data_IF_561960226584
#
_entry.id   IF_561960226584
#
_cell.length_a   1.000
_cell.length_b   1.000
_cell.length_c   1.000
_cell.angle_alpha   90.00
_cell.angle_beta   90.00
_cell.angle_gamma   90.00
#
_symmetry.space_group_name_H-M   'P 1'
#
loop_
_entity.id
_entity.type
_entity.pdbx_description
1 polymer ?
#
# COMPACT_ATOMS: atom_id res chain seq x y z
N UNK A 1 50.36 51.02 73.30
CA UNK A 1 50.31 52.06 72.25
C UNK A 1 49.06 51.06 71.23
N UNK A 2 49.66 49.94 70.66
CA UNK A 2 48.73 49.59 69.32
C UNK A 2 47.58 48.93 69.91
N UNK A 3 47.70 47.94 70.72
CA UNK A 3 46.53 47.64 71.69
C UNK A 3 45.53 48.50 72.66
N UNK A 4 45.89 49.80 72.66
CA UNK A 4 44.88 50.71 73.01
C UNK A 4 44.36 51.25 71.46
N UNK A 5 45.00 51.84 70.86
CA UNK A 5 44.22 52.06 69.75
C UNK A 5 43.28 51.09 68.87
N UNK A 6 43.56 49.54 68.93
CA UNK A 6 42.41 48.68 68.69
C UNK A 6 41.70 48.41 69.81
N UNK A 7 41.67 48.26 71.10
CA UNK A 7 40.48 48.68 71.91
C UNK A 7 39.66 49.77 71.44
N UNK A 8 40.11 51.27 71.11
CA UNK A 8 39.17 52.59 70.94
C UNK A 8 38.49 51.83 69.55
N UNK A 9 38.64 51.20 68.47
CA UNK A 9 38.55 50.78 67.39
C UNK A 9 37.13 49.58 67.52
N UNK A 10 37.15 49.33 68.50
CA UNK A 10 36.77 48.33 68.74
C UNK A 10 35.47 48.52 69.61
N UNK A 11 35.36 49.86 70.80
CA UNK A 11 34.47 50.42 71.34
C UNK A 11 33.37 50.95 70.53
N UNK A 12 33.75 51.20 69.42
CA UNK A 12 33.02 52.06 68.68
C UNK A 12 31.80 50.99 67.70
N UNK A 13 32.23 50.10 67.83
CA UNK A 13 30.83 48.91 66.95
C UNK A 13 30.06 48.19 68.04
N UNK A 14 28.86 49.06 67.66
CA UNK A 14 27.55 48.04 68.27
C UNK A 14 27.32 46.85 67.56
N UNK A 15 27.87 45.67 68.11
CA UNK A 15 26.98 44.69 67.32
C UNK A 15 25.39 44.72 68.15
N UNK A 16 24.51 45.06 67.60
CA UNK A 16 23.16 44.74 67.53
C UNK A 16 22.71 43.20 67.95
N UNK A 17 21.80 42.95 69.17
CA UNK A 17 22.30 42.06 69.98
C UNK A 17 21.20 41.26 68.83
N UNK A 18 20.83 41.56 67.81
CA UNK A 18 20.13 40.94 66.75
C UNK A 18 21.07 40.34 65.88
N UNK A 19 22.27 40.43 65.79
CA UNK A 19 23.10 40.00 64.06
C UNK A 19 23.27 38.57 64.77
N UNK A 20 23.49 37.83 65.60
CA UNK A 20 23.55 36.14 65.24
C UNK A 20 22.14 35.24 65.22
N UNK A 21 21.29 35.86 65.32
CA UNK A 21 19.98 35.80 64.51
C UNK A 21 19.58 35.49 63.57
N UNK A 22 20.19 37.42 62.65
CA UNK A 22 20.23 37.22 61.35
C UNK A 22 20.95 36.77 60.72
N UNK A 23 22.42 36.48 61.08
CA UNK A 23 23.11 35.61 60.31
C UNK A 23 22.84 34.22 60.42
N UNK A 24 21.92 33.54 61.56
CA UNK A 24 21.43 32.11 61.57
C UNK A 24 20.48 32.24 60.30
N UNK A 25 19.88 33.22 60.31
CA UNK A 25 18.43 33.15 59.44
C UNK A 25 19.09 33.25 58.07
N UNK A 26 19.70 33.94 57.32
CA UNK A 26 20.91 34.12 56.40
C UNK A 26 21.35 32.64 55.70
N UNK A 27 21.78 32.08 57.33
CA UNK A 27 22.49 31.01 56.62
C UNK A 27 21.30 29.85 56.35
N UNK A 28 20.00 29.63 57.03
CA UNK A 28 19.13 28.84 56.67
C UNK A 28 18.87 29.26 55.40
N UNK A 29 18.52 30.06 55.13
CA UNK A 29 17.91 31.13 53.63
C UNK A 29 18.91 30.70 52.30
N UNK A 30 20.26 30.68 52.74
CA UNK A 30 21.42 29.95 51.73
C UNK A 30 21.49 28.48 51.85
N UNK A 31 20.92 27.83 52.72
CA UNK A 31 20.64 26.50 52.84
C UNK A 31 19.76 26.00 52.03
N UNK A 32 18.15 26.23 52.03
CA UNK A 32 17.55 26.50 51.52
C UNK A 32 17.40 27.02 49.16
N UNK A 33 18.49 27.79 50.11
CA UNK A 33 18.56 28.60 47.96
C UNK A 33 19.42 27.41 47.73
N UNK A 34 20.38 26.83 48.19
CA UNK A 34 21.27 25.84 47.35
C UNK A 34 20.75 24.34 47.40
N UNK A 35 19.86 24.20 48.15
CA UNK A 35 18.63 22.82 47.88
C UNK A 35 17.72 23.13 46.59
N UNK A 36 17.16 24.19 46.77
CA UNK A 36 16.37 24.66 45.51
C UNK A 36 17.46 24.44 44.01
N UNK A 37 18.55 25.57 44.37
CA UNK A 37 19.10 25.44 43.01
C UNK A 37 19.73 23.78 42.23
N UNK A 38 20.27 22.88 43.88
CA UNK A 38 20.27 21.43 43.47
C UNK A 38 18.86 20.65 42.89
N UNK A 39 18.28 21.19 43.19
CA UNK A 39 16.99 20.38 42.71
C UNK A 39 16.13 20.67 41.37
N UNK A 40 16.76 22.37 40.88
CA UNK A 40 16.43 22.73 39.55
C UNK A 40 16.92 22.07 38.60
N UNK A 41 18.69 22.18 38.85
CA UNK A 41 19.56 21.64 38.23
C UNK A 41 19.77 20.01 37.72
N UNK A 42 19.26 19.39 38.78
CA UNK A 42 18.97 18.19 38.56
C UNK A 42 17.66 17.65 37.79
N UNK A 43 16.83 18.56 37.47
CA UNK A 43 15.48 18.39 36.96
C UNK A 43 15.91 18.89 36.00
N UNK A 44 16.93 20.06 35.72
CA UNK A 44 16.98 20.55 34.05
C UNK A 44 17.81 19.34 33.38
N UNK A 45 19.02 18.73 33.87
CA UNK A 45 19.68 17.45 33.69
C UNK A 45 18.76 16.55 33.16
N UNK A 46 17.53 16.01 33.58
CA UNK A 46 16.49 15.09 33.34
C UNK A 46 15.77 15.17 32.40
N UNK A 47 15.26 16.68 31.79
CA UNK A 47 15.06 17.14 30.93
C UNK A 47 15.39 17.22 29.67
N UNK A 48 16.78 17.86 30.20
CA UNK A 48 17.64 17.08 28.73
C UNK A 48 17.85 16.06 28.38
N UNK A 49 18.31 14.83 29.19
CA UNK A 49 17.90 13.54 29.10
C UNK A 49 16.62 13.35 28.25
N UNK A 50 15.63 13.81 28.71
CA UNK A 50 14.19 12.92 28.22
C UNK A 50 14.10 13.68 26.86
N UNK A 51 14.51 15.38 26.99
CA UNK A 51 14.41 15.32 25.23
C UNK A 51 14.95 15.01 24.14
N UNK A 52 16.08 14.24 24.32
CA UNK A 52 16.90 13.44 23.33
C UNK A 52 15.98 11.99 23.42
N UNK A 53 15.59 11.90 24.08
CA UNK A 53 14.83 10.36 24.21
C UNK A 53 13.64 10.42 23.55
N UNK A 54 12.56 11.50 23.37
CA UNK A 54 11.77 12.09 22.85
C UNK A 54 12.27 12.46 21.26
N UNK A 55 12.72 12.85 20.92
CA UNK A 55 13.36 13.33 19.70
C UNK A 55 13.62 12.34 19.15
N UNK A 56 14.28 11.08 19.73
CA UNK A 56 14.95 9.86 19.07
C UNK A 56 13.51 9.04 18.75
N UNK A 57 12.18 8.87 19.83
CA UNK A 57 11.17 8.12 19.74
C UNK A 57 10.32 8.78 18.86
N UNK A 58 10.76 10.17 18.84
CA UNK A 58 9.36 10.69 17.62
C UNK A 58 9.83 10.35 16.35
N UNK A 59 11.26 10.46 16.00
CA UNK A 59 11.86 10.14 14.77
C UNK A 59 11.50 8.68 14.11
N UNK A 60 11.61 7.85 15.28
CA UNK A 60 11.10 6.29 15.03
C UNK A 60 9.77 5.98 14.66
N UNK A 61 9.07 7.07 15.62
CA UNK A 61 7.49 7.11 15.14
C UNK A 61 7.41 7.28 13.99
N UNK A 62 7.49 8.56 13.14
CA UNK A 62 7.09 9.08 12.09
C UNK A 62 7.80 8.09 10.99
N UNK A 63 8.99 7.21 10.88
CA UNK A 63 9.30 6.45 10.27
C UNK A 63 8.38 5.08 9.89
N UNK A 64 8.01 4.73 11.14
CA UNK A 64 7.41 3.14 11.53
C UNK A 64 5.67 3.64 11.16
N UNK A 65 5.32 5.07 11.09
CA UNK A 65 3.96 5.86 10.56
C UNK A 65 4.16 5.44 9.10
N UNK A 66 5.01 6.09 8.37
CA UNK A 66 5.16 6.53 7.25
C UNK A 66 4.96 4.55 6.52
N UNK A 67 5.73 3.94 6.84
CA UNK A 67 5.32 2.41 6.69
C UNK A 67 4.28 1.55 6.96
N UNK A 68 3.66 1.90 7.93
CA UNK A 68 2.43 1.54 8.43
C UNK A 68 1.30 2.17 7.50
N UNK A 69 1.14 3.46 7.62
CA UNK A 69 0.01 4.34 5.72
C UNK A 69 0.43 3.41 4.78
N UNK A 70 1.59 3.23 4.24
CA UNK A 70 1.89 2.60 3.32
C UNK A 70 1.28 0.89 3.22
N UNK A 71 1.38 -0.03 4.15
CA UNK A 71 0.60 -1.00 4.21
C UNK A 71 -0.50 -1.01 4.51
N UNK A 72 -1.22 0.10 5.22
CA UNK A 72 -2.68 0.34 4.93
C UNK A 72 -3.20 0.60 3.90
N UNK A 73 -2.69 1.34 3.07
CA UNK A 73 -2.91 1.46 1.73
C UNK A 73 -2.79 0.32 0.78
N UNK A 74 -2.49 -0.19 0.80
CA UNK A 74 -1.84 -1.60 0.43
C UNK A 74 -3.14 -2.21 0.09
N UNK A 75 -3.39 -2.69 1.69
CA UNK A 75 -4.17 -3.35 2.56
C UNK A 75 -5.34 -3.34 1.90
N UNK A 76 -5.94 -2.05 1.80
CA UNK A 76 -7.20 -1.15 1.31
C UNK A 76 -7.64 -1.53 -0.07
N UNK A 77 -6.34 -1.63 -1.07
CA UNK A 77 -6.45 -2.00 -1.93
C UNK A 77 -6.80 -3.29 -2.55
N UNK A 78 -5.69 -4.30 -1.87
CA UNK A 78 -5.95 -5.36 -2.50
C UNK A 78 -6.11 -6.74 -0.81
N UNK A 79 -6.19 -6.49 0.38
CA UNK A 79 -6.68 -6.61 1.62
C UNK A 79 -8.06 -7.31 1.63
N UNK A 80 -8.11 -8.15 1.87
CA UNK A 80 -9.96 -9.29 2.43
C UNK A 80 -9.01 -9.66 3.81
N UNK A 81 -9.96 -10.36 4.20
CA UNK A 81 -9.86 -11.20 5.54
C UNK A 81 -9.54 -12.82 4.72
N UNK A 82 -10.07 -13.31 3.63
CA UNK A 82 -10.39 -14.46 3.04
C UNK A 82 -9.13 -14.42 1.53
N UNK A 83 -8.62 -13.20 1.92
CA UNK A 83 -7.31 -13.43 0.12
C UNK A 83 -7.76 -13.39 -1.08
N UNK A 84 -9.37 -13.38 -1.21
CA UNK A 84 -9.99 -13.47 -2.47
C UNK A 84 -10.07 -12.29 -2.99
N UNK A 85 -10.00 -11.07 -2.50
CA UNK A 85 -9.80 -9.82 -3.43
C UNK A 85 -8.08 -9.56 -4.02
N UNK A 86 -7.06 -10.16 -3.58
CA UNK A 86 -6.24 -10.39 -4.25
C UNK A 86 -6.00 -11.30 -5.44
N UNK A 87 -6.67 -12.33 -5.18
CA UNK A 87 -6.83 -13.71 -5.70
C UNK A 87 -7.48 -12.84 -7.35
N UNK A 88 -8.84 -12.41 -6.97
CA UNK A 88 -9.05 -11.85 -8.22
C UNK A 88 -8.74 -10.89 -8.96
N UNK A 89 -7.90 -10.24 -8.58
CA UNK A 89 -6.99 -9.21 -8.95
C UNK A 89 -5.68 -9.95 -9.89
N UNK A 90 -5.28 -10.84 -9.55
CA UNK A 90 -4.46 -11.81 -9.80
C UNK A 90 -4.60 -12.63 -11.10
N UNK A 91 -5.96 -13.21 -10.90
CA UNK A 91 -6.48 -13.87 -11.54
C UNK A 91 -6.75 -12.66 -13.07
N UNK A 92 -7.81 -11.71 -12.72
CA UNK A 92 -8.01 -10.62 -13.43
C UNK A 92 -6.99 -10.03 -14.17
N UNK A 93 -5.41 -10.14 -14.16
CA UNK A 93 -4.68 -9.92 -15.46
C UNK A 93 -4.02 -11.00 -16.03
N UNK A 94 -3.95 -12.22 -15.56
CA UNK A 94 -3.71 -13.82 -16.73
C UNK A 94 -5.00 -13.73 -17.27
N UNK A 95 -6.50 -13.09 -17.07
CA UNK A 95 -7.75 -13.27 -17.72
C UNK A 95 -7.18 -12.61 -18.84
N UNK A 96 -7.19 -10.69 -18.64
CA UNK A 96 -6.84 -9.83 -19.75
C UNK A 96 -5.91 -10.08 -20.34
N UNK A 97 -4.27 -11.05 -19.74
CA UNK A 97 -3.58 -11.21 -21.17
C UNK A 97 -4.01 -12.33 -21.95
N UNK A 98 -5.00 -13.04 -22.11
CA UNK A 98 -5.51 -13.90 -22.40
C UNK A 98 -6.47 -13.39 -23.67
N UNK A 99 -7.63 -12.51 -22.77
CA UNK A 99 -8.39 -12.01 -23.53
C UNK A 99 -7.51 -10.84 -25.02
N UNK A 100 -6.38 -10.67 -24.63
CA UNK A 100 -5.28 -10.00 -25.38
C UNK A 100 -5.44 -10.49 -26.89
N UNK A 101 -4.81 -12.04 -26.11
CA UNK A 101 -4.09 -13.04 -27.38
C UNK A 101 -6.04 -13.51 -28.56
N UNK A 102 -6.79 -13.35 -27.15
CA UNK A 102 -8.27 -14.65 -27.92
C UNK A 102 -8.60 -13.38 -29.32
N UNK A 103 -8.44 -12.16 -28.79
CA UNK A 103 -9.11 -11.16 -29.46
C UNK A 103 -8.22 -10.67 -30.49
N UNK A 104 -7.01 -11.20 -30.54
CA UNK A 104 -6.34 -11.34 -31.75
C UNK A 104 -6.80 -12.17 -33.06
N UNK A 105 -7.14 -13.58 -32.22
CA UNK A 105 -7.68 -14.80 -32.91
C UNK A 105 -8.76 -14.31 -33.45
N UNK A 106 -9.53 -13.81 -32.71
CA UNK A 106 -11.27 -13.55 -32.92
C UNK A 106 -11.37 -12.77 -33.86
N UNK A 107 -10.37 -11.70 -34.22
CA UNK A 107 -10.34 -10.41 -35.44
C UNK A 107 -10.20 -10.94 -37.06
N UNK A 108 -9.78 -12.32 -36.82
CA UNK A 108 -9.88 -13.35 -37.83
C UNK A 108 -10.99 -14.09 -38.36
N UNK A 109 -11.44 -14.44 -37.18
CA UNK A 109 -12.72 -15.28 -36.49
C UNK A 109 -14.07 -14.26 -37.29
N UNK A 110 -14.53 -13.53 -36.52
CA UNK A 110 -15.52 -12.47 -36.91
C UNK A 110 -14.86 -11.46 -37.10
N UNK A 111 -14.86 -10.09 -37.24
CA UNK A 111 -14.70 -8.85 -37.15
C UNK A 111 -15.66 -7.78 -36.23
N UNK A 112 -17.03 -9.09 -35.99
CA UNK A 112 -17.99 -8.22 -35.14
C UNK A 112 -17.85 -7.97 -34.06
N UNK A 113 -17.40 -9.17 -33.10
CA UNK A 113 -17.14 -9.66 -31.60
C UNK A 113 -15.96 -9.13 -31.00
N UNK A 114 -15.72 -8.59 -29.85
CA UNK A 114 -14.73 -8.43 -28.78
C UNK A 114 -14.74 -8.93 -27.35
N UNK A 115 -14.37 -9.46 -27.25
CA UNK A 115 -14.06 -10.16 -25.80
C UNK A 115 -13.74 -8.88 -24.73
N UNK A 116 -14.70 -8.81 -23.65
CA UNK A 116 -14.03 -8.14 -22.27
C UNK A 116 -14.26 -8.87 -21.28
N UNK A 117 -13.73 -8.39 -20.04
CA UNK A 117 -13.63 -8.52 -18.88
C UNK A 117 -14.79 -7.95 -18.55
N UNK A 118 -15.40 -8.18 -17.56
CA UNK A 118 -16.44 -7.49 -16.61
C UNK A 118 -15.50 -6.68 -15.75
N UNK A 119 -16.07 -5.39 -15.56
CA UNK A 119 -14.92 -5.24 -14.32
C UNK A 119 -15.24 -5.65 -13.04
N UNK A 120 -14.50 -5.51 -12.22
CA UNK A 120 -13.67 -6.08 -10.62
C UNK A 120 -14.72 -7.26 -10.82
N UNK A 121 -14.63 -8.47 -11.88
CA UNK A 121 -14.93 -9.96 -11.85
C UNK A 121 -13.68 -10.81 -12.89
N UNK A 122 -14.43 -11.92 -12.78
CA UNK A 122 -13.91 -12.63 -13.84
C UNK A 122 -14.68 -13.02 -14.91
N UNK A 123 -16.12 -12.54 -14.92
CA UNK A 123 -16.60 -12.66 -15.60
C UNK A 123 -16.42 -11.98 -17.28
N UNK A 124 -16.91 -12.63 -18.19
CA UNK A 124 -16.80 -12.12 -19.62
C UNK A 124 -18.26 -11.66 -20.12
N UNK A 125 -17.67 -10.78 -21.09
CA UNK A 125 -18.85 -9.89 -21.82
C UNK A 125 -18.20 -9.50 -23.55
N UNK A 126 -19.52 -9.62 -24.30
CA UNK A 126 -18.93 -9.37 -25.67
C UNK A 126 -19.49 -7.96 -26.16
N UNK A 127 -18.78 -7.57 -26.64
CA UNK A 127 -18.86 -6.24 -27.72
C UNK A 127 -19.46 -6.38 -29.11
N UNK A 128 -21.10 -5.95 -29.79
CA UNK A 128 -20.89 -6.26 -30.97
C UNK A 128 -20.22 -4.77 -31.40
N UNK A 129 -19.80 -4.95 -32.49
CA UNK A 129 -19.34 -3.89 -33.27
C UNK A 129 -20.12 -3.50 -33.92
N UNK A 130 -20.81 -4.20 -34.82
CA UNK A 130 -22.13 -4.12 -35.61
C UNK A 130 -23.34 -3.75 -35.12
N UNK A 131 -23.44 -3.55 -33.75
CA UNK A 131 -24.55 -2.95 -33.14
C UNK A 131 -24.17 -1.84 -32.18
N UNK A 132 -23.24 -0.99 -33.02
CA UNK A 132 -22.75 0.50 -32.43
C UNK A 132 -22.06 -0.01 -30.76
N UNK A 133 -21.13 -0.85 -30.94
CA UNK A 133 -20.40 -1.10 -29.38
C UNK A 133 -21.16 -1.95 -28.57
N UNK A 134 -22.07 -2.47 -28.61
CA UNK A 134 -23.35 -2.88 -27.84
C UNK A 134 -22.54 -4.03 -26.68
N UNK A 135 -22.75 -3.75 -25.35
CA UNK A 135 -22.08 -4.67 -24.56
C UNK A 135 -23.39 -6.41 -24.35
N UNK A 136 -22.84 -6.88 -24.73
CA UNK A 136 -23.82 -8.40 -24.64
C UNK A 136 -23.10 -9.27 -23.62
N UNK A 137 -23.76 -9.87 -22.50
CA UNK A 137 -23.48 -11.37 -22.26
C UNK A 137 -23.16 -12.52 -22.88
N UNK A 138 -22.26 -13.02 -22.68
CA UNK A 138 -21.74 -14.56 -23.35
C UNK A 138 -23.08 -15.41 -23.79
N UNK A 139 -24.00 -15.34 -22.65
CA UNK A 139 -25.00 -16.13 -22.74
C UNK A 139 -25.91 -15.58 -23.72
N UNK A 140 -26.25 -14.61 -24.68
CA UNK A 140 -26.78 -13.90 -25.46
C UNK A 140 -26.72 -14.36 -27.05
N UNK A 141 -25.32 -15.10 -26.69
CA UNK A 141 -24.73 -15.58 -28.00
C UNK A 141 -25.66 -16.54 -29.02
N UNK A 142 -25.43 -16.88 -29.95
CA UNK A 142 -26.24 -17.98 -30.64
C UNK A 142 -25.16 -18.89 -31.01
N UNK A 143 -25.28 -20.51 -31.18
CA UNK A 143 -24.57 -21.65 -30.85
C UNK A 143 -23.13 -21.48 -31.83
N UNK A 144 -23.70 -20.68 -33.34
CA UNK A 144 -21.97 -20.72 -34.08
C UNK A 144 -21.53 -19.31 -33.50
N UNK A 145 -21.89 -18.61 -33.03
CA UNK A 145 -21.22 -17.32 -32.36
C UNK A 145 -20.74 -17.49 -31.04
N UNK A 146 -20.74 -18.55 -30.33
CA UNK A 146 -20.35 -18.63 -28.82
C UNK A 146 -19.42 -19.68 -29.13
N UNK A 147 -19.09 -20.40 -30.37
CA UNK A 147 -18.35 -21.83 -30.86
C UNK A 147 -16.87 -20.55 -31.12
N UNK A 148 -17.23 -19.51 -32.26
CA UNK A 148 -15.98 -19.02 -32.74
C UNK A 148 -15.53 -18.30 -31.23
N UNK A 149 -16.18 -17.51 -30.19
CA UNK A 149 -15.63 -17.11 -29.61
C UNK A 149 -14.82 -17.50 -28.45
N UNK A 150 -15.59 -19.42 -28.31
CA UNK A 150 -14.89 -20.24 -27.49
C UNK A 150 -13.47 -20.93 -28.24
N UNK A 151 -13.07 -20.76 -29.42
CA UNK A 151 -12.42 -21.43 -30.63
C UNK A 151 -11.13 -20.17 -30.36
N UNK A 152 -11.64 -18.90 -30.16
CA UNK A 152 -10.60 -17.70 -30.14
C UNK A 152 -10.02 -17.87 -28.61
N UNK A 153 -10.92 -18.18 -27.46
CA UNK A 153 -10.09 -18.66 -26.19
C UNK A 153 -9.26 -19.23 -26.42
N UNK A 154 -9.71 -20.84 -26.77
CA UNK A 154 -8.63 -21.83 -26.90
C UNK A 154 -7.15 -21.30 -28.27
N UNK A 155 -7.55 -20.85 -28.86
CA UNK A 155 -6.25 -19.93 -29.81
C UNK A 155 -5.56 -19.27 -28.66
N UNK A 156 -6.12 -18.42 -28.23
CA UNK A 156 -5.69 -17.00 -26.91
C UNK A 156 -4.84 -17.77 -26.20
N UNK A 157 -5.22 -19.52 -25.66
CA UNK A 157 -4.59 -19.92 -24.20
C UNK A 157 -3.67 -20.53 -24.96
N UNK A 158 -3.55 -20.75 -26.13
CA UNK A 158 -2.66 -21.49 -26.98
C UNK A 158 -1.30 -20.69 -27.20
N UNK A 159 -1.89 -19.66 -27.60
CA UNK A 159 -0.74 -18.48 -28.05
C UNK A 159 -0.19 -17.85 -26.60
N UNK A 160 -0.44 -17.99 -25.29
CA UNK A 160 0.13 -17.79 -23.73
C UNK A 160 0.85 -19.02 -23.57
N UNK A 161 0.51 -20.36 -23.77
CA UNK A 161 1.26 -21.67 -23.36
C UNK A 161 2.76 -21.38 -24.64
N UNK A 162 2.85 -21.09 -25.25
CA UNK A 162 3.64 -21.08 -26.74
C UNK A 162 4.72 -20.41 -26.48
N UNK A 163 5.76 -19.75 -25.50
CA UNK A 163 6.44 -18.85 -24.47
C UNK A 163 7.23 -20.38 -24.41
N UNK A 164 6.94 -21.57 -23.45
CA UNK A 164 7.52 -22.90 -23.01
C UNK A 164 6.63 -23.94 -23.46
N UNK A 165 5.65 -23.85 -23.80
CA UNK A 165 4.98 -24.97 -24.51
C UNK A 165 4.33 -25.11 -25.96
N UNK A 166 5.46 -25.86 -26.93
CA UNK A 166 4.14 -25.87 -27.84
C UNK A 166 3.03 -26.67 -27.72
N UNK A 167 1.49 -26.40 -28.32
CA UNK A 167 0.99 -27.08 -28.23
C UNK A 167 0.66 -27.57 -29.43
N UNK A 168 0.70 -28.92 -30.01
CA UNK A 168 1.10 -29.68 -30.86
C UNK A 168 -0.09 -30.40 -31.78
N UNK A 169 -1.45 -30.29 -30.62
CA UNK A 169 -2.48 -30.93 -31.06
C UNK A 169 -3.68 -30.06 -30.64
N UNK A 170 -4.82 -30.03 -31.39
CA UNK A 170 -5.92 -29.25 -30.75
C UNK A 170 -7.19 -30.27 -31.05
N UNK A 171 -8.08 -30.66 -30.14
CA UNK A 171 -8.80 -31.37 -30.07
C UNK A 171 -10.06 -30.65 -30.22
N UNK A 172 -10.99 -30.42 -31.15
CA UNK A 172 -12.23 -30.05 -31.49
C UNK A 172 -13.31 -31.21 -31.16
N UNK A 173 -14.31 -31.40 -30.07
CA UNK A 173 -15.81 -31.86 -29.92
C UNK A 173 -16.86 -31.42 -30.11
N UNK A 174 -17.49 -31.33 -31.77
CA UNK A 174 -18.49 -30.79 -31.76
C UNK A 174 -18.67 -29.19 -32.21
N UNK A 175 -19.28 -28.17 -32.24
CA UNK A 175 -19.61 -27.15 -32.75
C UNK A 175 -19.12 -26.37 -33.93
N UNK A 176 -18.71 -27.42 -34.80
CA UNK A 176 -18.30 -27.03 -36.42
C UNK A 176 -20.27 -26.92 -36.95
N UNK A 177 -20.94 -27.95 -36.73
CA UNK A 177 -22.47 -28.00 -37.11
C UNK A 177 -23.39 -26.82 -36.84
N UNK A 178 -22.98 -26.09 -35.85
CA UNK A 178 -23.73 -24.57 -35.94
C UNK A 178 -23.19 -23.33 -36.97
N UNK A 179 -22.50 -23.95 -37.55
CA UNK A 179 -22.21 -22.90 -38.48
C UNK A 179 -22.50 -22.94 -39.73
N UNK A 180 -22.82 -21.58 -40.22
CA UNK A 180 -23.10 -21.53 -41.25
C UNK A 180 -21.67 -21.38 -42.39
N UNK A 181 -22.11 -21.94 -43.51
CA UNK A 181 -21.13 -22.45 -44.78
C UNK A 181 -19.80 -21.20 -44.68
N UNK A 182 -19.69 -20.05 -44.40
CA UNK A 182 -18.65 -19.05 -44.31
C UNK A 182 -18.29 -18.77 -43.56
N UNK A 183 -18.86 -18.95 -42.49
CA UNK A 183 -18.26 -18.95 -40.89
C UNK A 183 -17.04 -20.36 -40.38
N UNK A 184 -17.98 -21.51 -41.11
CA UNK A 184 -17.13 -22.88 -40.99
C UNK A 184 -15.80 -22.79 -41.62
N UNK A 185 -15.86 -22.16 -43.32
CA UNK A 185 -14.43 -21.84 -44.25
C UNK A 185 -13.52 -20.98 -43.46
N UNK A 186 -13.74 -19.60 -42.43
CA UNK A 186 -13.17 -19.16 -42.15
C UNK A 186 -11.95 -19.48 -40.81
N UNK A 187 -13.34 -19.87 -39.98
CA UNK A 187 -12.83 -21.01 -38.76
C UNK A 187 -11.56 -22.10 -39.56
N UNK A 188 -12.00 -22.87 -40.55
CA UNK A 188 -11.01 -23.76 -40.95
C UNK A 188 -9.12 -23.10 -41.71
N UNK A 189 -10.01 -21.90 -42.49
CA UNK A 189 -8.35 -20.98 -43.11
C UNK A 189 -8.06 -20.80 -41.48
N UNK A 190 -8.07 -20.34 -40.17
CA UNK A 190 -7.64 -19.95 -39.21
C UNK A 190 -7.13 -21.01 -38.33
N UNK A 191 -7.83 -22.34 -38.35
CA UNK A 191 -6.81 -23.53 -38.05
C UNK A 191 -5.81 -23.59 -38.75
N UNK A 192 -5.49 -23.60 -40.13
CA UNK A 192 -5.21 -24.38 -41.27
C UNK A 192 -3.53 -23.34 -40.54
N UNK A 193 -3.64 -21.89 -40.11
CA UNK A 193 -2.38 -20.83 -39.85
C UNK A 193 -1.60 -21.21 -38.72
N UNK A 194 -2.58 -22.03 -38.22
CA UNK A 194 -1.48 -22.64 -36.41
C UNK A 194 -0.57 -23.17 -36.33
#
# INVERSE_FOLDING_TARGET
VVIEELREQQKGIEFPEQLPQAIAKQQEDNLNTERALSTAEARLLQQAKNKTIFEQITKELTEKQAVAVRWAKLNKLIGSADGAKFKVIAQSYTLNLLLLHANKHLAYLSKRYKLQQVPDTLALQVIDCDMCDEIRTVYSLSGGESFLISLALALGLSSLSSNNLKVESLFIDEGFGSLDADSLRTAMEALEQL
#
